data_IF_840605351733
#
_entry.id   IF_840605351733
#
_cell.length_a   1.000
_cell.length_b   1.000
_cell.length_c   1.000
_cell.angle_alpha   90.00
_cell.angle_beta   90.00
_cell.angle_gamma   90.00
#
_symmetry.space_group_name_H-M   'P 1'
#
loop_
_entity.id
_entity.type
_entity.pdbx_description
1 polymer ?
#
# COMPACT_ATOMS: atom_id res chain seq x y z
N UNK A 1 -6.45 3.03 14.11
CA UNK A 1 -7.74 3.94 13.19
C UNK A 1 -7.40 3.47 11.55
N UNK A 2 -6.70 3.78 11.03
CA UNK A 2 -6.73 3.52 9.34
C UNK A 2 -7.26 1.85 9.45
N UNK A 3 -6.27 1.13 10.10
CA UNK A 3 -7.08 -0.15 9.49
C UNK A 3 -8.27 -0.78 9.86
N UNK A 4 -9.01 -0.26 10.83
CA UNK A 4 -9.87 -0.36 11.39
C UNK A 4 -11.45 0.04 10.55
N UNK A 5 -11.14 1.12 9.83
CA UNK A 5 -11.93 1.42 8.91
C UNK A 5 -11.51 0.73 7.52
N UNK A 6 -10.33 -0.18 7.32
CA UNK A 6 -10.19 -0.69 6.32
C UNK A 6 -10.98 -2.17 6.37
N UNK A 7 -11.08 -2.27 7.70
CA UNK A 7 -12.02 -4.05 7.82
C UNK A 7 -13.54 -3.61 7.89
N UNK A 8 -13.78 -2.49 8.60
CA UNK A 8 -15.02 -2.25 8.46
C UNK A 8 -15.75 -2.05 7.57
N UNK A 9 -14.85 -1.31 6.24
CA UNK A 9 -15.80 -0.83 4.69
C UNK A 9 -15.15 -1.65 3.91
N UNK A 10 -13.97 -2.16 3.61
CA UNK A 10 -13.91 -3.22 2.30
C UNK A 10 -13.53 -4.83 2.42
N UNK A 11 -13.20 -4.41 3.96
CA UNK A 11 -12.91 -6.24 4.09
C UNK A 11 -13.67 -7.13 3.97
N UNK A 12 -14.28 -8.29 3.20
CA UNK A 12 -14.94 -9.05 2.60
C UNK A 12 -14.86 -10.21 4.24
N UNK A 13 -16.13 -10.86 4.20
CA UNK A 13 -16.61 -11.79 5.53
C UNK A 13 -15.40 -12.69 5.41
N UNK A 14 -14.73 -13.08 4.33
CA UNK A 14 -13.81 -14.42 4.80
C UNK A 14 -12.60 -14.21 4.23
N UNK A 15 -12.16 -12.93 4.44
CA UNK A 15 -10.28 -12.49 5.04
C UNK A 15 -10.60 -12.41 5.99
N UNK A 16 -8.54 -12.09 6.34
CA UNK A 16 -8.19 -11.87 7.57
C UNK A 16 -8.14 -10.64 7.76
N UNK A 17 -7.88 -10.07 9.06
CA UNK A 17 -7.92 -9.06 9.64
C UNK A 17 -6.82 -7.95 8.60
N UNK A 18 -6.95 -6.94 8.44
CA UNK A 18 -5.95 -5.97 7.69
C UNK A 18 -4.58 -5.71 8.05
N UNK A 19 -3.68 -5.56 7.35
CA UNK A 19 -1.78 -6.15 8.01
C UNK A 19 -1.76 -4.42 7.57
N UNK A 20 -1.21 -3.82 8.56
CA UNK A 20 -0.11 -2.73 8.22
C UNK A 20 1.26 -2.99 7.88
N UNK A 21 1.73 -2.34 6.82
CA UNK A 21 2.92 -1.76 6.59
C UNK A 21 3.38 -1.03 6.65
N UNK A 22 4.38 -0.40 7.19
CA UNK A 22 5.25 0.52 7.28
C UNK A 22 6.36 1.20 6.83
N UNK A 23 6.79 1.47 6.14
CA UNK A 23 7.58 0.94 5.29
C UNK A 23 8.98 2.67 5.45
N UNK A 24 10.22 2.48 6.26
CA UNK A 24 10.92 3.51 6.17
C UNK A 24 11.90 3.49 4.93
N UNK A 25 12.81 4.82 5.29
CA UNK A 25 14.02 5.04 4.33
C UNK A 25 15.24 4.55 5.42
N UNK A 26 15.21 4.04 6.86
CA UNK A 26 16.21 3.85 7.84
C UNK A 26 15.48 3.47 9.23
N UNK A 27 15.92 2.41 9.19
CA UNK A 27 14.69 1.46 10.34
C UNK A 27 15.76 2.08 11.60
N UNK A 28 15.01 2.10 12.91
CA UNK A 28 15.22 2.53 14.10
C UNK A 28 14.32 1.07 14.67
N UNK A 29 15.04 -0.02 15.04
CA UNK A 29 14.13 -1.54 15.44
C UNK A 29 13.27 -1.12 16.63
N UNK A 30 14.61 -0.10 17.56
CA UNK A 30 13.86 -0.12 18.78
C UNK A 30 12.63 0.83 18.64
N UNK A 31 12.99 2.18 18.18
CA UNK A 31 11.59 3.46 17.92
C UNK A 31 10.55 2.43 17.51
N UNK A 32 10.60 1.53 16.61
CA UNK A 32 9.31 1.02 15.87
C UNK A 32 8.73 0.20 16.84
N UNK A 33 9.75 -0.68 17.38
CA UNK A 33 8.82 -1.26 18.67
C UNK A 33 8.35 -1.07 19.96
N UNK A 34 8.72 0.23 20.20
CA UNK A 34 8.20 1.20 21.01
C UNK A 34 7.20 2.11 20.89
N UNK A 35 6.98 2.50 19.62
CA UNK A 35 6.14 3.36 19.07
C UNK A 35 4.91 2.54 18.78
N UNK A 36 5.02 1.12 18.57
CA UNK A 36 4.08 -0.03 18.08
C UNK A 36 3.18 -0.80 18.87
N UNK A 37 4.52 -0.47 20.59
CA UNK A 37 3.80 -1.43 21.24
C UNK A 37 2.28 -1.44 22.13
N UNK A 38 1.66 -0.31 21.35
CA UNK A 38 0.08 -0.07 21.91
C UNK A 38 -0.58 -0.62 21.00
N UNK A 39 -0.32 -0.59 20.02
CA UNK A 39 -1.34 -1.30 18.50
C UNK A 39 -1.65 -2.36 18.59
N UNK A 40 -2.95 -3.07 18.76
CA UNK A 40 -3.24 -4.53 18.79
C UNK A 40 -3.69 -5.18 17.64
N UNK A 41 -3.24 -4.18 16.46
CA UNK A 41 -3.35 -4.99 15.17
C UNK A 41 -1.80 -5.25 14.66
N UNK A 42 -1.84 -5.96 13.76
CA UNK A 42 -0.68 -6.56 12.96
C UNK A 42 0.17 -5.43 12.05
N UNK A 43 0.86 -4.81 12.37
CA UNK A 43 1.91 -4.53 12.12
C UNK A 43 3.19 -4.23 11.63
N UNK A 44 3.67 -4.91 10.44
CA UNK A 44 5.28 -5.11 9.81
C UNK A 44 5.97 -3.65 9.63
N UNK A 45 7.02 -3.53 10.16
CA UNK A 45 7.76 -2.29 9.73
C UNK A 45 9.35 -2.99 8.77
N UNK A 46 9.06 -2.34 7.90
CA UNK A 46 10.46 -2.78 6.49
C UNK A 46 11.16 -1.62 6.31
N UNK A 47 12.39 -1.39 6.05
CA UNK A 47 13.00 -0.94 5.81
C UNK A 47 13.51 -1.17 3.98
N UNK A 48 13.27 0.27 3.42
CA UNK A 48 13.34 0.50 2.07
C UNK A 48 14.35 0.54 1.26
N UNK A 49 14.73 -0.16 0.44
CA UNK A 49 15.86 -0.49 -0.13
C UNK A 49 15.84 -0.15 -1.78
N UNK A 50 16.14 1.14 -2.21
CA UNK A 50 16.10 1.74 -3.54
C UNK A 50 17.27 1.44 -4.15
N UNK A 51 16.88 0.15 -5.15
CA UNK A 51 17.85 0.11 -6.27
C UNK A 51 16.91 0.30 -7.50
N UNK A 52 18.05 0.93 -8.31
CA UNK A 52 18.23 1.40 -9.69
C UNK A 52 18.26 0.09 -10.29
N UNK A 53 18.42 -1.13 -10.20
CA UNK A 53 18.62 -2.34 -10.95
C UNK A 53 17.52 -3.46 -10.24
N UNK A 54 16.85 -3.69 -11.17
CA UNK A 54 15.93 -4.48 -10.58
C UNK A 54 16.34 -6.34 -10.64
N UNK A 55 16.13 -6.69 -9.49
CA UNK A 55 17.11 -7.82 -9.23
C UNK A 55 16.09 -9.07 -10.03
N UNK A 56 17.30 -10.00 -10.64
CA UNK A 56 16.85 -11.00 -11.48
C UNK A 56 15.66 -11.74 -11.15
N UNK A 57 15.99 -12.31 -9.90
CA UNK A 57 15.06 -12.87 -9.09
C UNK A 57 13.11 -12.45 -9.37
N UNK A 58 13.37 -11.20 -9.54
CA UNK A 58 12.16 -10.86 -9.57
C UNK A 58 11.36 -9.91 -10.87
N UNK A 59 12.20 -10.43 -12.16
CA UNK A 59 12.31 -9.76 -13.30
C UNK A 59 11.16 -10.85 -14.01
N UNK A 60 11.20 -12.02 -14.09
CA UNK A 60 9.84 -12.71 -14.60
C UNK A 60 8.78 -12.79 -13.41
N UNK A 61 8.60 -12.43 -12.72
CA UNK A 61 7.72 -12.39 -11.83
C UNK A 61 6.75 -10.63 -11.82
N UNK A 62 7.40 -9.94 -12.62
CA UNK A 62 7.00 -9.11 -13.03
C UNK A 62 6.27 -8.50 -14.46
N UNK A 63 5.28 -7.70 -14.59
CA UNK A 63 5.22 -7.48 -16.15
C UNK A 63 5.70 -6.93 -16.86
N UNK A 64 5.62 -6.82 -18.38
CA UNK A 64 6.19 -5.72 -19.40
C UNK A 64 6.52 -3.97 -19.27
N UNK A 65 7.21 -3.61 -18.96
CA UNK A 65 7.45 -2.16 -19.05
C UNK A 65 6.48 -1.80 -19.50
N UNK A 66 6.05 -1.85 -20.76
CA UNK A 66 5.07 -1.51 -21.77
C UNK A 66 3.33 -1.54 -21.31
N UNK A 67 3.10 -2.73 -20.61
CA UNK A 67 2.28 -2.79 -20.31
C UNK A 67 1.42 -2.83 -19.14
N UNK A 68 2.64 -2.36 -17.71
CA UNK A 68 2.28 -1.98 -16.67
C UNK A 68 2.51 -0.23 -16.66
N UNK A 69 2.94 0.29 -17.57
CA UNK A 69 2.61 1.80 -18.24
C UNK A 69 1.16 2.48 -18.68
N UNK A 70 0.96 1.44 -19.39
CA UNK A 70 -0.57 1.51 -20.23
C UNK A 70 -1.64 1.27 -19.31
N UNK A 71 -1.24 0.60 -18.27
CA UNK A 71 -2.63 0.21 -17.49
C UNK A 71 -2.23 1.26 -15.83
N UNK A 72 -1.17 1.51 -15.29
CA UNK A 72 -0.79 2.99 -14.97
C UNK A 72 -1.57 4.23 -15.12
N UNK A 73 -1.50 4.38 -16.68
CA UNK A 73 -2.05 5.71 -17.46
C UNK A 73 -3.32 5.45 -17.39
N UNK A 74 -3.95 4.45 -17.85
CA UNK A 74 -5.08 4.03 -17.85
C UNK A 74 -5.58 4.54 -16.67
N UNK A 75 -5.37 4.29 -15.23
CA UNK A 75 -5.72 4.16 -13.82
C UNK A 75 -6.17 5.76 -13.60
N UNK A 76 -4.97 6.24 -13.89
CA UNK A 76 -4.75 7.70 -13.68
C UNK A 76 -5.90 8.43 -14.75
N UNK A 77 -5.96 7.71 -15.41
CA UNK A 77 -6.86 9.00 -16.55
C UNK A 77 -8.56 8.96 -16.07
N UNK A 78 -9.09 7.39 -16.03
CA UNK A 78 -10.16 7.23 -15.42
C UNK A 78 -10.30 7.38 -13.17
N UNK A 79 -9.20 7.90 -12.52
CA UNK A 79 -9.70 9.11 -11.42
C UNK A 79 -9.13 10.18 -11.51
N UNK A 80 -9.28 10.76 -12.96
CA UNK A 80 -9.59 12.34 -12.74
C UNK A 80 -10.55 12.69 -13.30
N UNK A 81 -11.65 11.10 -13.71
CA UNK A 81 -13.07 11.61 -14.12
C UNK A 81 -14.61 11.85 -13.11
N UNK A 82 -13.81 11.04 -11.75
CA UNK A 82 -14.52 10.74 -10.51
C UNK A 82 -14.15 12.21 -9.77
N UNK A 83 -13.28 12.81 -9.70
CA UNK A 83 -12.92 13.85 -9.25
C UNK A 83 -14.07 15.04 -9.36
N UNK A 84 -14.01 15.07 -11.16
CA UNK A 84 -15.11 16.29 -11.67
C UNK A 84 -16.57 15.72 -11.38
N UNK A 85 -16.96 15.46 -10.70
CA UNK A 85 -18.40 14.85 -10.60
C UNK A 85 -18.60 14.41 -9.13
N UNK A 86 -18.50 15.15 -8.17
CA UNK A 86 -18.51 14.87 -6.63
C UNK A 86 -18.52 16.33 -6.13
N UNK A 87 -19.03 17.60 -7.26
CA UNK A 87 -19.56 18.61 -6.13
C UNK A 87 -21.14 18.51 -5.66
N UNK A 88 -21.00 18.10 -4.36
CA UNK A 88 -21.38 18.28 -3.24
C UNK A 88 -22.26 17.13 -3.12
N UNK A 89 -21.78 16.15 -1.89
CA UNK A 89 -22.71 15.92 -0.82
C UNK A 89 -21.90 15.67 0.68
N UNK A 90 -22.55 16.05 1.58
CA UNK A 90 -22.44 16.37 2.63
C UNK A 90 -21.36 14.82 3.41
#
# INVERSE_FOLDING_TARGET
>A
MYLNLLDDYVKQPDENPSIGLILCTDKNEFEAKYALRDINKPIGVAEIILSKVLPSNLADNLPDLKLLKDEILLDLELNNEEKNNSGVFF
#
